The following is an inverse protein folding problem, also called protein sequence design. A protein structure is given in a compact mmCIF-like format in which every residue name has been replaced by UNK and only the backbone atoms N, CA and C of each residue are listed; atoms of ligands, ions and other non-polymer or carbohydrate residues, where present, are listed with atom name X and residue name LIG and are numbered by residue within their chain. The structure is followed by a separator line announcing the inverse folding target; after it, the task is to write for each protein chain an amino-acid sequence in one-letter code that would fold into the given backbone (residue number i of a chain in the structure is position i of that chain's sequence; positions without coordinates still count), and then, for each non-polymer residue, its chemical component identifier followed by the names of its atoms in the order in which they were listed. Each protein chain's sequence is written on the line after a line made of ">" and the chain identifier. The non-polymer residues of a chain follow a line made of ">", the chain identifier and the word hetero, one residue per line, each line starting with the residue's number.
data_IF_249293983341
#
_entry.id   IF_249293983341
#
_cell.length_a   1.000
_cell.length_b   1.000
_cell.length_c   1.000
_cell.angle_alpha   90.00
_cell.angle_beta   90.00
_cell.angle_gamma   90.00
#
_symmetry.space_group_name_H-M   'P 1'
#
loop_
_entity.id
_entity.type
_entity.pdbx_description
1 polymer ?
#
# COMPACT_ATOMS: atom_id res chain seq x y z
N UNK A 1 10.56 -16.20 3.65
CA UNK A 1 9.54 -16.62 3.71
C UNK A 1 8.57 -15.64 3.25
N UNK A 2 8.77 -13.97 3.57
CA UNK A 2 8.69 -12.74 2.92
C UNK A 2 8.89 -12.34 1.41
N UNK A 3 10.02 -12.43 0.73
CA UNK A 3 10.77 -12.62 -0.31
C UNK A 3 10.04 -13.41 -1.36
N UNK A 4 9.50 -14.88 -0.54
CA UNK A 4 8.70 -15.60 -1.98
C UNK A 4 7.58 -15.14 -2.08
N UNK A 5 6.53 -13.93 -0.95
CA UNK A 5 5.16 -13.95 -1.18
C UNK A 5 5.09 -12.18 -2.06
N UNK A 6 5.82 -11.61 -1.66
CA UNK A 6 6.29 -10.21 -2.47
C UNK A 6 8.26 -10.21 -2.41
N UNK A 7 8.17 -10.32 -3.60
CA UNK A 7 9.95 -10.31 -3.91
C UNK A 7 9.80 -9.05 -3.63
N UNK A 8 11.12 -8.61 -3.03
CA UNK A 8 11.96 -7.35 -2.60
C UNK A 8 12.51 -7.00 -4.49
N UNK A 9 12.79 -7.36 -4.84
CA UNK A 9 13.24 -7.11 -6.43
C UNK A 9 12.17 -6.19 -7.57
N UNK A 10 10.66 -6.63 -6.73
CA UNK A 10 9.52 -6.35 -7.00
C UNK A 10 9.47 -5.06 -6.95
N UNK A 11 9.78 -4.18 -5.76
CA UNK A 11 9.57 -2.90 -5.43
C UNK A 11 9.94 -1.69 -6.35
N UNK A 12 9.19 -0.17 -6.50
CA UNK A 12 8.98 0.43 -7.59
C UNK A 12 10.60 1.15 -7.21
N UNK A 13 10.96 1.84 -8.37
CA UNK A 13 12.58 2.36 -8.25
C UNK A 13 13.08 3.47 -7.46
N UNK A 14 11.82 3.98 -7.30
CA UNK A 14 12.10 4.92 -6.30
C UNK A 14 12.20 4.83 -4.65
N UNK A 15 11.76 3.10 -4.41
CA UNK A 15 11.71 2.66 -2.69
C UNK A 15 12.86 2.11 -2.33
N UNK A 16 12.71 2.12 -0.97
CA UNK A 16 13.83 1.79 -0.06
C UNK A 16 12.78 0.32 0.57
N UNK A 17 12.51 -0.90 -0.01
CA UNK A 17 11.70 -1.74 0.72
C UNK A 17 12.87 -3.30 0.56
N UNK A 18 12.71 -3.30 1.99
CA UNK A 18 13.85 -4.80 2.27
C UNK A 18 14.41 -4.49 3.85
N UNK A 19 15.73 -5.17 4.10
CA UNK A 19 15.92 -5.00 5.28
C UNK A 19 16.88 -3.72 5.51
N UNK A 20 16.50 -3.13 6.47
CA UNK A 20 17.17 -1.63 6.69
C UNK A 20 18.02 -1.32 7.79
N UNK A 21 17.93 -2.04 9.08
CA UNK A 21 18.44 -2.40 9.96
C UNK A 21 18.50 -3.19 10.61
N UNK A 22 20.02 -3.62 11.36
CA UNK A 22 20.20 -4.40 12.31
C UNK A 22 21.40 -5.57 11.20
N UNK A 23 21.61 -6.84 12.08
CA UNK A 23 22.55 -8.02 11.51
C UNK A 23 21.47 -9.44 11.05
N UNK A 24 21.96 -9.45 10.27
CA UNK A 24 21.30 -10.62 9.19
C UNK A 24 21.49 -11.85 9.94
N UNK A 25 22.58 -12.27 10.65
CA UNK A 25 22.52 -13.19 11.71
C UNK A 25 22.15 -13.55 13.03
N UNK A 26 21.17 -12.41 13.24
CA UNK A 26 20.32 -12.27 14.22
C UNK A 26 19.44 -13.60 14.79
N UNK A 27 19.18 -14.05 15.62
CA UNK A 27 17.80 -14.81 16.04
C UNK A 27 16.91 -14.20 16.40
N UNK A 28 15.76 -14.60 15.28
CA UNK A 28 14.43 -13.62 15.63
C UNK A 28 13.36 -14.92 16.02
N UNK A 29 12.83 -14.94 17.18
CA UNK A 29 11.62 -15.35 17.79
C UNK A 29 10.50 -14.72 18.04
N UNK A 30 10.55 -13.07 18.04
CA UNK A 30 9.64 -12.77 18.07
C UNK A 30 9.34 -11.26 16.84
N UNK A 31 8.34 -11.34 16.38
CA UNK A 31 8.16 -10.43 15.39
C UNK A 31 7.11 -9.15 15.72
N UNK A 32 7.22 -7.75 15.65
CA UNK A 32 6.23 -7.19 15.91
C UNK A 32 5.87 -6.40 14.55
N UNK A 33 4.58 -6.56 13.91
CA UNK A 33 4.21 -6.06 12.81
C UNK A 33 3.48 -4.75 13.38
N UNK A 34 4.10 -3.70 11.56
CA UNK A 34 3.46 -2.58 12.12
C UNK A 34 2.85 -1.90 10.82
N UNK A 35 2.21 -0.49 10.92
CA UNK A 35 2.43 0.00 9.43
C UNK A 35 3.41 0.70 9.27
N UNK A 36 4.29 1.77 10.10
CA UNK A 36 5.18 2.52 10.18
C UNK A 36 5.82 2.55 11.80
N UNK A 37 7.41 2.49 11.45
CA UNK A 37 8.11 2.44 12.54
C UNK A 37 8.59 3.92 13.24
N UNK A 38 7.34 3.94 14.22
CA UNK A 38 7.74 5.24 15.23
C UNK A 38 7.96 4.99 16.11
N UNK A 39 9.18 6.07 17.26
CA UNK A 39 9.09 5.82 18.53
C UNK A 39 8.34 5.08 19.62
N UNK A 40 7.44 4.94 19.53
CA UNK A 40 6.67 4.33 20.60
C UNK A 40 6.56 2.67 19.48
N UNK A 41 6.28 2.73 18.66
CA UNK A 41 6.03 1.01 18.19
C UNK A 41 7.92 0.16 18.45
N UNK A 42 9.07 1.12 18.17
CA UNK A 42 10.26 0.94 18.90
C UNK A 42 10.03 0.34 20.66
N UNK A 43 9.59 1.27 21.13
CA UNK A 43 9.07 0.89 22.64
C UNK A 43 8.91 -0.69 22.79
N UNK A 44 7.31 -0.58 22.12
CA UNK A 44 6.59 -1.78 22.02
C UNK A 44 7.31 -2.53 22.04
N UNK A 45 8.11 -2.85 20.26
CA UNK A 45 8.86 -3.80 20.18
C UNK A 45 9.72 -4.51 21.69
N UNK A 46 10.66 -3.17 22.20
CA UNK A 46 11.78 -3.54 23.58
C UNK A 46 10.91 -4.10 24.41
N UNK A 47 9.82 -3.22 24.84
CA UNK A 47 8.90 -3.88 25.65
C UNK A 47 8.31 -5.32 25.46
N UNK A 48 8.05 -5.81 24.57
CA UNK A 48 7.55 -7.26 24.25
C UNK A 48 8.68 -8.34 23.59
N UNK A 49 10.06 -7.33 23.44
CA UNK A 49 11.01 -8.76 23.53
C UNK A 49 11.03 -9.15 22.07
N UNK A 50 10.87 -8.29 20.99
CA UNK A 50 10.59 -8.63 19.95
C UNK A 50 12.12 -8.35 19.12
N UNK A 51 13.03 -9.21 18.66
CA UNK A 51 13.88 -8.82 17.47
C UNK A 51 13.84 -8.12 16.25
N UNK A 52 12.99 -8.29 15.90
CA UNK A 52 12.73 -7.84 14.41
C UNK A 52 11.23 -6.82 14.48
N UNK A 53 11.28 -5.60 13.70
CA UNK A 53 9.71 -4.87 13.97
C UNK A 53 10.00 -5.36 11.95
N UNK A 54 8.85 -5.48 11.38
CA UNK A 54 7.94 -6.27 10.11
C UNK A 54 7.35 -4.71 10.06
N UNK A 55 7.71 -4.12 9.30
CA UNK A 55 6.80 -2.56 8.89
C UNK A 55 6.41 -2.77 7.07
N UNK A 56 5.16 -1.79 6.94
CA UNK A 56 4.77 -1.19 5.40
C UNK A 56 5.80 -0.49 5.14
N UNK A 57 5.50 1.02 5.61
CA UNK A 57 6.56 2.14 5.09
C UNK A 57 7.71 1.97 6.13
N UNK A 58 9.20 2.60 4.80
CA UNK A 58 10.39 2.44 5.31
C UNK A 58 10.83 3.46 6.47
N UNK A 59 11.05 2.75 7.47
CA UNK A 59 12.42 3.44 8.63
C UNK A 59 13.09 4.53 7.63
N UNK A 60 13.63 4.01 6.61
CA UNK A 60 14.57 4.62 5.78
C UNK A 60 14.26 5.23 4.59
N UNK A 61 13.74 6.63 4.35
CA UNK A 61 13.37 6.87 3.27
C UNK A 61 14.51 7.62 2.22
N UNK A 62 15.50 7.46 1.00
CA UNK A 62 16.24 7.75 0.49
C UNK A 62 17.50 7.46 0.86
N UNK A 63 18.74 8.22 0.40
CA UNK A 63 19.68 8.35 0.46
C UNK A 63 19.89 8.81 2.22
N UNK A 64 20.50 8.38 3.57
CA UNK A 64 21.08 8.74 4.56
C UNK A 64 22.42 8.92 4.46
N UNK A 65 22.62 10.17 3.99
CA UNK A 65 24.60 10.64 4.79
C UNK A 65 24.82 10.56 5.78
N UNK A 66 24.33 10.70 7.38
CA UNK A 66 24.53 10.52 8.45
C UNK A 66 23.14 10.22 9.30
N UNK A 67 23.76 9.45 9.62
CA UNK A 67 22.97 8.72 11.37
C UNK A 67 22.69 9.59 12.84
N UNK A 68 22.14 10.86 13.01
CA UNK A 68 22.53 11.30 14.41
C UNK A 68 20.91 11.69 14.70
N UNK A 69 21.15 12.03 16.25
CA UNK A 69 19.83 12.03 17.05
C UNK A 69 19.42 13.58 16.66
N UNK A 70 20.03 14.47 15.61
CA UNK A 70 19.59 15.67 15.14
C UNK A 70 17.97 15.43 14.01
N UNK A 71 18.08 14.22 13.57
CA UNK A 71 16.50 13.81 12.52
C UNK A 71 16.11 12.54 12.94
N UNK A 72 14.61 13.13 12.60
CA UNK A 72 13.64 11.92 13.43
C UNK A 72 14.06 10.44 12.38
N UNK A 73 14.83 10.26 11.23
CA UNK A 73 14.99 9.18 10.79
C UNK A 73 16.47 8.42 11.35
N UNK A 74 17.16 9.50 12.23
CA UNK A 74 18.73 9.13 12.62
C UNK A 74 17.71 8.44 14.32
N UNK A 75 17.49 9.44 14.89
CA UNK A 75 16.62 8.87 16.13
C UNK A 75 15.96 7.67 16.25
N UNK A 76 15.54 7.21 15.22
CA UNK A 76 14.86 5.65 15.13
C UNK A 76 15.50 4.59 14.80
N UNK A 77 16.66 4.76 14.10
CA UNK A 77 17.58 3.56 13.35
C UNK A 77 18.46 4.20 14.83
N UNK A 78 18.96 4.67 15.47
CA UNK A 78 20.06 4.45 16.42
C UNK A 78 19.05 3.95 17.58
N UNK A 79 17.56 3.99 18.00
CA UNK A 79 16.89 3.39 18.87
C UNK A 79 16.78 2.03 18.80
N UNK A 80 16.82 1.58 17.05
CA UNK A 80 16.74 0.25 16.72
C UNK A 80 17.60 -0.07 17.20
N UNK A 81 18.97 0.43 16.95
CA UNK A 81 20.46 -0.51 17.15
C UNK A 81 20.81 -0.78 18.19
N UNK A 82 20.26 0.30 19.15
CA UNK A 82 20.51 0.25 20.63
C UNK A 82 19.55 -0.49 21.63
N UNK A 83 18.14 -0.85 21.22
CA UNK A 83 17.76 -1.74 21.31
C UNK A 83 18.01 -3.75 20.74
N UNK A 84 18.74 -3.54 19.65
CA UNK A 84 19.45 -4.74 19.23
C UNK A 84 18.23 -5.27 18.35
N UNK A 85 17.19 -4.12 17.98
CA UNK A 85 15.66 -4.79 17.06
C UNK A 85 16.19 -4.41 15.72
N UNK A 86 16.57 -5.19 14.52
CA UNK A 86 15.76 -5.36 13.23
C UNK A 86 14.54 -4.92 12.53
N UNK A 87 14.86 -3.97 11.77
CA UNK A 87 13.96 -3.56 10.32
C UNK A 87 14.19 -4.49 9.28
N UNK A 88 12.20 -4.89 9.00
CA UNK A 88 12.39 -5.30 7.78
C UNK A 88 11.08 -4.30 7.20
N UNK A 89 10.78 -3.83 5.89
CA UNK A 89 10.08 -3.41 4.77
C UNK A 89 9.57 -3.61 4.28
N UNK A 90 8.49 -4.05 4.36
CA UNK A 90 7.50 -4.69 2.42
C UNK A 90 6.68 -3.40 2.62
N UNK A 91 6.96 -2.48 1.05
CA UNK A 91 6.40 -1.20 0.63
C UNK A 91 5.40 -1.85 -0.50
N UNK A 92 6.42 -0.91 -1.31
CA UNK A 92 5.18 -1.49 -2.83
C UNK A 92 5.84 -3.04 -3.67
N UNK A 93 6.61 -3.00 -3.23
CA UNK A 93 6.84 -4.51 -3.11
C UNK A 93 5.38 -5.80 -3.34
N UNK A 94 5.17 -5.25 -1.74
CA UNK A 94 3.95 -5.79 -0.85
C UNK A 94 2.69 -5.26 -1.64
N UNK A 95 2.76 -4.01 -1.98
CA UNK A 95 1.67 -3.23 -2.75
C UNK A 95 1.65 -4.25 -4.31
N UNK A 96 2.52 -4.38 -4.72
CA UNK A 96 2.49 -5.36 -6.35
C UNK A 96 1.70 -6.51 -5.97
N UNK A 97 2.50 -7.08 -5.48
CA UNK A 97 2.20 -8.75 -5.17
C UNK A 97 0.68 -9.21 -4.99
N UNK A 98 1.02 -10.31 -5.68
CA UNK A 98 -0.59 -11.64 -5.69
C UNK A 98 -0.67 -11.87 -3.89
N UNK A 99 -1.87 -11.28 -3.79
CA UNK A 99 -2.21 -11.64 -2.00
C UNK A 99 -1.74 -10.26 -1.55
N UNK A 100 -1.32 -9.14 -2.03
CA UNK A 100 -0.80 -8.23 -0.90
C UNK A 100 -1.72 -7.04 -0.53
N UNK A 101 -1.62 -6.18 -0.47
CA UNK A 101 -1.85 -4.89 0.04
C UNK A 101 -3.50 -4.73 -0.52
N UNK A 102 -3.09 -3.87 -2.22
CA UNK A 102 -4.19 -4.08 -3.06
C UNK A 102 -4.87 -5.05 -4.05
N UNK A 103 -4.71 -6.44 -3.34
CA UNK A 103 -5.69 -7.96 -3.41
C UNK A 103 -6.45 -7.93 -2.34
N UNK A 104 -6.17 -7.55 -1.52
CA UNK A 104 -6.71 -7.38 -0.26
C UNK A 104 -7.44 -6.69 0.12
N UNK A 105 -7.60 -5.61 -0.27
CA UNK A 105 -8.07 -4.31 -0.21
C UNK A 105 -9.77 -4.43 -1.51
N UNK A 106 -8.99 -5.20 -2.56
CA UNK A 106 -10.09 -5.39 -3.60
C UNK A 106 -10.84 -6.51 -3.01
N UNK A 107 -10.34 -7.79 -2.58
CA UNK A 107 -11.09 -8.74 -1.96
C UNK A 107 -12.19 -7.84 -1.32
N UNK A 108 -12.04 -7.04 -0.05
CA UNK A 108 -12.35 -6.67 0.93
C UNK A 108 -13.77 -5.96 0.08
N UNK A 109 -13.50 -5.21 -0.78
CA UNK A 109 -14.66 -4.32 -1.64
C UNK A 109 -15.34 -5.61 -2.43
N UNK A 110 -15.36 -6.16 -2.08
CA UNK A 110 -15.71 -7.01 -3.11
C UNK A 110 -15.84 -7.42 -4.66
N UNK A 111 -14.62 -7.20 -5.00
CA UNK A 111 -14.11 -7.07 -6.01
C UNK A 111 -13.52 -8.57 -7.04
N UNK A 112 -15.15 -9.36 -7.91
CA UNK A 112 -13.71 -10.20 -8.77
C UNK A 112 -12.80 -9.59 -10.04
N UNK A 113 -12.43 -11.28 -10.65
CA UNK A 113 -11.59 -11.35 -11.38
C UNK A 113 -10.65 -10.03 -11.48
N UNK A 114 -9.93 -10.52 -10.84
CA UNK A 114 -8.61 -9.32 -10.27
C UNK A 114 -7.84 -9.29 -11.21
N UNK A 115 -7.16 -7.81 -11.92
CA UNK A 115 -5.74 -8.30 -12.63
C UNK A 115 -4.77 -6.74 -11.98
N UNK A 116 -3.78 -6.61 -12.16
CA UNK A 116 -2.88 -5.26 -11.58
C UNK A 116 -3.66 -4.42 -12.66
N UNK A 117 -3.42 -3.08 -11.88
CA UNK A 117 -4.23 -2.05 -12.57
C UNK A 117 -2.58 -1.33 -13.12
N UNK A 118 -1.80 -1.35 -13.02
CA UNK A 118 -0.11 -1.76 -13.51
C UNK A 118 0.56 -2.49 -13.45
N UNK A 119 0.83 -2.65 -14.80
CA UNK A 119 1.77 -3.92 -14.81
C UNK A 119 2.83 -3.53 -15.08
N UNK A 120 3.85 -3.85 -13.98
CA UNK A 120 5.14 -4.04 -13.38
C UNK A 120 6.26 -4.80 -14.30
N UNK A 121 5.63 -6.07 -14.33
CA UNK A 121 6.53 -7.08 -14.87
C UNK A 121 5.65 -8.61 -14.86
N UNK A 122 6.44 -9.46 -14.94
CA UNK A 122 5.95 -11.00 -14.43
C UNK A 122 6.67 -11.62 -13.52
N UNK A 123 6.12 -12.66 -12.53
CA UNK A 123 6.83 -13.47 -11.76
C UNK A 123 7.55 -14.51 -12.39
N UNK A 124 7.65 -15.56 -11.67
CA UNK A 124 8.78 -16.34 -11.83
C UNK A 124 7.86 -17.53 -12.36
N UNK A 125 6.65 -17.62 -12.37
CA UNK A 125 5.57 -18.30 -12.66
C UNK A 125 4.83 -17.96 -14.16
N UNK A 126 5.19 -16.66 -15.07
CA UNK A 126 4.74 -16.04 -15.39
C UNK A 126 3.37 -14.54 -15.46
N UNK A 127 3.13 -14.60 -14.30
CA UNK A 127 1.87 -13.80 -13.51
C UNK A 127 2.53 -12.85 -13.87
N UNK A 128 1.50 -11.98 -14.24
CA UNK A 128 1.64 -10.10 -14.18
C UNK A 128 1.96 -9.88 -12.46
N UNK A 129 2.72 -9.06 -12.17
CA UNK A 129 2.58 -8.11 -11.12
C UNK A 129 2.57 -6.80 -11.14
N UNK A 130 1.87 -6.00 -10.31
CA UNK A 130 1.97 -4.46 -10.69
C UNK A 130 1.24 -3.89 -9.78
N UNK A 131 1.20 -2.81 -9.30
CA UNK A 131 0.46 -2.00 -8.43
C UNK A 131 -0.89 -1.44 -8.49
N UNK A 132 -1.70 -1.61 -7.67
CA UNK A 132 -3.23 -1.08 -7.68
C UNK A 132 -3.67 -2.55 -8.32
N UNK A 133 -5.35 -2.76 -8.43
CA UNK A 133 -5.97 -3.83 -8.95
C UNK A 133 -7.42 -3.63 -9.68
N UNK A 134 -7.62 -4.22 -10.41
CA UNK A 134 -8.99 -3.74 -11.06
C UNK A 134 -9.63 -4.84 -11.09
N UNK A 135 -11.12 -4.72 -10.77
CA UNK A 135 -11.67 -6.05 -10.46
C UNK A 135 -13.35 -5.47 -11.27
N UNK A 136 -14.19 -6.72 -11.40
CA UNK A 136 -15.70 -6.36 -11.27
C UNK A 136 -16.42 -6.26 -9.78
N UNK A 137 -17.26 -5.60 -9.90
CA UNK A 137 -17.93 -5.54 -8.43
C UNK A 137 -19.29 -6.21 -8.33
N UNK A 138 -19.24 -7.43 -7.27
CA UNK A 138 -19.62 -8.64 -7.53
C UNK A 138 -21.37 -7.83 -6.65
N UNK A 139 -22.49 -8.60 -7.76
CA UNK A 139 -23.75 -8.34 -7.21
C UNK A 139 -24.32 -7.34 -8.37
N UNK A 140 -23.27 -7.31 -9.36
CA UNK A 140 -23.85 -5.95 -10.39
C UNK A 140 -23.84 -4.25 -10.00
N UNK A 141 -23.87 -3.67 -11.08
CA UNK A 141 -23.84 -1.83 -11.03
C UNK A 141 -24.51 -1.83 -9.91
N UNK A 142 -24.05 -0.42 -8.82
CA UNK A 142 -25.03 0.41 -8.16
C UNK A 142 -24.10 1.80 -7.94
N UNK A 143 -25.19 2.54 -7.60
CA UNK A 143 -25.05 3.93 -7.29
C UNK A 143 -23.48 4.25 -6.79
N UNK A 144 -23.22 5.70 -6.85
CA UNK A 144 -21.75 5.92 -6.01
C UNK A 144 -22.15 6.17 -4.89
N UNK A 145 -23.01 6.81 -3.97
CA UNK A 145 -23.22 6.20 -2.77
C UNK A 145 -23.59 5.05 -1.87
N UNK A 146 -24.00 4.18 -2.76
CA UNK A 146 -24.25 3.12 -1.91
C UNK A 146 -22.79 2.68 -2.21
N UNK A 147 -22.31 2.40 -3.23
CA UNK A 147 -20.62 1.89 -3.46
C UNK A 147 -19.47 2.54 -1.97
N UNK A 148 -20.01 4.40 -1.71
CA UNK A 148 -19.18 4.57 -0.78
C UNK A 148 -19.64 4.11 0.28
N UNK A 149 -20.93 4.08 0.84
CA UNK A 149 -20.97 3.53 2.27
C UNK A 149 -20.41 2.06 2.66
N UNK A 150 -20.53 0.83 1.87
CA UNK A 150 -20.03 0.12 1.55
C UNK A 150 -18.29 0.06 1.88
N UNK A 151 -17.49 1.05 1.20
CA UNK A 151 -16.46 1.06 1.25
C UNK A 151 -16.28 1.40 2.60
N UNK A 152 -16.77 2.49 3.33
CA UNK A 152 -16.52 3.30 4.73
C UNK A 152 -16.95 2.19 5.24
N UNK A 153 -17.98 1.57 5.37
CA UNK A 153 -17.85 0.41 6.64
C UNK A 153 -17.25 -0.53 6.34
N UNK A 154 -17.14 -1.06 5.18
CA UNK A 154 -16.28 -2.58 4.74
C UNK A 154 -14.59 -2.17 5.54
N UNK A 155 -13.83 -0.75 4.84
CA UNK A 155 -12.91 -0.63 5.34
C UNK A 155 -12.44 0.24 6.97
N UNK A 156 -14.14 0.79 7.52
CA UNK A 156 -13.76 1.25 8.80
C UNK A 156 -13.11 2.16 8.90
N UNK A 157 -13.47 3.37 7.80
CA UNK A 157 -12.88 4.36 7.96
C UNK A 157 -13.90 5.74 8.61
N UNK A 158 -13.38 6.69 9.07
CA UNK A 158 -14.27 7.89 9.89
C UNK A 158 -15.01 8.69 8.90
N UNK A 159 -14.29 9.18 7.38
CA UNK A 159 -14.63 9.69 6.23
C UNK A 159 -14.22 9.01 5.11
N UNK A 160 -15.10 9.24 4.20
CA UNK A 160 -15.21 9.07 2.48
C UNK A 160 -15.27 10.36 1.65
N UNK A 161 -14.27 10.65 0.83
CA UNK A 161 -15.05 11.91 -0.45
C UNK A 161 -14.78 11.34 -0.98
N UNK A 162 -16.00 11.50 -1.97
CA UNK A 162 -16.53 11.29 -3.30
C UNK A 162 -16.48 12.49 -4.18
N UNK A 163 -16.31 11.68 -5.51
CA UNK A 163 -16.90 12.54 -6.56
C UNK A 163 -17.47 11.66 -7.48
N UNK A 164 -18.66 12.34 -7.46
CA UNK A 164 -19.60 12.19 -8.11
C UNK A 164 -19.48 12.19 -9.79
N UNK A 165 -19.03 11.34 -11.34
CA UNK A 165 -19.27 12.01 -12.09
C UNK A 165 -20.92 11.16 -13.19
N UNK A 166 -21.58 10.66 -12.05
CA UNK A 166 -23.04 10.41 -12.59
C UNK A 166 -22.86 8.84 -13.50
N UNK A 167 -22.33 8.01 -13.12
CA UNK A 167 -21.80 6.82 -13.86
C UNK A 167 -22.51 5.82 -12.25
N UNK A 168 -22.76 4.61 -13.42
CA UNK A 168 -22.84 3.32 -12.33
C UNK A 168 -21.58 2.78 -11.73
N UNK A 169 -21.84 1.82 -10.91
CA UNK A 169 -19.89 2.10 -10.17
C UNK A 169 -20.63 0.05 -10.88
N UNK A 170 -19.23 -0.01 -11.65
CA UNK A 170 -19.43 -1.43 -12.22
C UNK A 170 -17.67 -2.13 -12.28
N UNK A 171 -17.07 -1.53 -12.42
CA UNK A 171 -15.64 -1.59 -12.86
C UNK A 171 -14.51 -0.96 -12.22
N UNK A 172 -14.45 -1.36 -11.10
CA UNK A 172 -13.21 -0.87 -10.02
C UNK A 172 -11.93 -0.64 -10.18
N UNK A 173 -11.01 0.26 -10.07
CA UNK A 173 -9.70 0.28 -10.23
C UNK A 173 -9.29 0.53 -8.10
N UNK A 174 -8.65 -0.21 -7.67
CA UNK A 174 -8.30 -0.11 -6.13
C UNK A 174 -6.36 0.89 -6.25
N UNK A 175 -6.38 1.53 -5.53
CA UNK A 175 -4.83 1.69 -5.19
C UNK A 175 -4.79 2.45 -3.50
N UNK A 176 -4.09 1.40 -2.86
CA UNK A 176 -3.85 1.69 -1.54
C UNK A 176 -2.51 2.47 -1.63
N UNK A 177 -2.79 3.32 -0.61
CA UNK A 177 -1.34 4.45 -0.35
C UNK A 177 -2.13 5.63 -1.64
N UNK A 178 -1.29 6.51 -1.69
CA UNK A 178 -0.86 7.90 -2.69
C UNK A 178 -1.05 7.39 -4.01
N UNK A 179 -2.03 6.33 -4.77
CA UNK A 179 -2.27 6.19 -6.27
C UNK A 179 -2.71 7.27 -7.05
N UNK A 180 -3.25 8.51 -6.61
CA UNK A 180 -3.46 9.40 -7.97
C UNK A 180 -2.72 9.60 -9.10
N UNK A 181 -1.42 9.31 -9.18
CA UNK A 181 -0.99 9.27 -10.44
C UNK A 181 -1.04 8.17 -11.41
N UNK A 182 -2.16 7.40 -10.70
CA UNK A 182 -2.40 5.94 -11.60
C UNK A 182 -3.95 6.47 -12.43
N UNK A 183 -4.33 7.56 -12.42
CA UNK A 183 -5.28 7.88 -13.22
C UNK A 183 -5.63 7.48 -14.88
N UNK A 184 -4.05 8.04 -15.29
CA UNK A 184 -4.21 7.59 -16.93
C UNK A 184 -4.55 6.49 -17.12
N UNK A 185 -3.89 4.94 -16.31
CA UNK A 185 -4.22 3.27 -16.15
C UNK A 185 -5.69 3.34 -15.97
N UNK A 186 -6.18 3.96 -14.79
CA UNK A 186 -7.61 3.35 -14.51
C UNK A 186 -8.17 3.91 -15.72
N UNK A 187 -8.10 4.75 -16.61
CA UNK A 187 -8.64 4.95 -17.80
C UNK A 187 -8.69 4.34 -18.82
N UNK A 188 -7.34 4.08 -19.07
CA UNK A 188 -6.68 2.86 -20.25
C UNK A 188 -7.58 1.22 -20.20
N UNK A 189 -7.52 1.20 -18.41
CA UNK A 189 -8.26 0.11 -18.26
C UNK A 189 -10.28 -0.14 -18.46
N UNK A 190 -11.08 1.20 -18.84
CA UNK A 190 -11.94 1.68 -18.66
C UNK A 190 -12.75 0.85 -17.51
N UNK A 191 -12.37 1.85 -16.42
CA UNK A 191 -12.71 1.81 -15.07
C UNK A 191 -13.55 3.01 -14.76
N UNK A 192 -14.72 2.34 -14.19
CA UNK A 192 -15.88 3.46 -14.08
C UNK A 192 -15.48 4.57 -12.44
N UNK A 193 -14.95 3.50 -11.96
CA UNK A 193 -14.66 4.09 -10.26
C UNK A 193 -12.94 3.73 -9.86
N UNK A 194 -12.40 4.84 -9.36
CA UNK A 194 -10.93 4.60 -8.83
C UNK A 194 -11.18 5.01 -7.02
N UNK A 195 -10.74 3.84 -6.41
CA UNK A 195 -10.86 4.27 -5.13
C UNK A 195 -8.88 4.17 -4.29
N UNK A 196 -8.24 5.00 -3.99
CA UNK A 196 -7.29 5.51 -3.64
C UNK A 196 -7.54 6.01 -2.38
N UNK A 197 -6.09 6.44 -1.63
CA UNK A 197 -6.33 7.54 -0.28
C UNK A 197 -6.07 8.84 -0.96
N UNK A 198 -4.63 9.52 -0.84
CA UNK A 198 -4.60 10.78 -1.26
C UNK A 198 -4.88 10.92 -2.43
N UNK A 199 -5.52 12.46 -2.76
CA UNK A 199 -5.63 12.80 -3.64
C UNK A 199 -5.23 14.39 -4.14
N UNK A 200 -4.66 15.04 -4.95
CA UNK A 200 -4.49 16.37 -4.81
C UNK A 200 -5.83 17.01 -5.69
N UNK A 201 -5.46 18.17 -5.27
CA UNK A 201 -7.01 18.62 -6.45
C UNK A 201 -7.28 18.51 -7.38
N UNK A 202 -6.06 19.16 -8.38
CA UNK A 202 -5.53 19.01 -9.73
C UNK A 202 -6.20 18.02 -10.39
N UNK A 203 -6.22 16.37 -9.55
CA UNK A 203 -6.97 14.98 -10.01
C UNK A 203 -8.11 14.63 -9.87
N UNK A 204 -8.52 15.20 -8.80
CA UNK A 204 -9.96 15.60 -9.02
C UNK A 204 -10.34 16.15 -10.11
N UNK A 205 -10.46 17.18 -10.70
CA UNK A 205 -11.16 17.86 -11.72
C UNK A 205 -10.74 17.17 -13.01
N UNK A 206 -9.25 16.55 -13.10
CA UNK A 206 -9.24 15.67 -14.13
C UNK A 206 -10.09 14.07 -13.97
N UNK A 207 -10.30 14.05 -12.32
CA UNK A 207 -11.17 12.65 -13.09
C UNK A 207 -12.24 12.94 -12.96
N UNK A 208 -13.39 14.06 -12.97
CA UNK A 208 -14.48 14.30 -13.57
C UNK A 208 -14.63 14.96 -15.20
N UNK A 209 -13.84 15.47 -15.67
CA UNK A 209 -13.46 15.45 -16.69
C UNK A 209 -13.31 14.43 -17.65
N UNK A 210 -13.01 12.93 -17.17
CA UNK A 210 -12.43 11.69 -17.73
C UNK A 210 -13.84 10.70 -17.39
N UNK A 211 -14.87 11.18 -16.44
CA UNK A 211 -16.38 10.92 -16.36
C UNK A 211 -15.60 9.56 -15.17
N UNK A 212 -15.08 9.83 -14.36
CA UNK A 212 -14.52 8.39 -13.37
C UNK A 212 -14.91 9.02 -12.07
N UNK A 213 -15.84 8.23 -11.49
CA UNK A 213 -16.01 8.33 -9.80
C UNK A 213 -15.01 8.43 -9.06
N UNK A 214 -14.88 8.75 -8.11
CA UNK A 214 -13.50 9.04 -7.10
C UNK A 214 -13.97 8.74 -5.86
N UNK A 215 -13.02 7.93 -4.91
CA UNK A 215 -13.35 7.92 -3.99
C UNK A 215 -11.50 7.91 -3.13
N UNK A 216 -11.61 9.07 -1.99
CA UNK A 216 -10.22 8.80 -1.39
C UNK A 216 -10.89 8.96 0.39
#
# INVERSE_FOLDING_TARGET
>A
LLDRKAPFRTQMDFDNAGFLVGCGDQQVTRVLVALDITPEVIREAAEKGCQLILAHHPVIWGKVGQITDETATGRKVLALIEQGIAAICAHTNLDAAEGGVNTALALRLGLRDQVPLAVDGTDEAGRPYGVGRVGQLEGGPMTVDHFARRAKETLGLSGIRVLDAGVPVQRVAVGGGACGSMLPQVRAMGCDTFLTADLKHDLYLEAREAGIDRKS
#
